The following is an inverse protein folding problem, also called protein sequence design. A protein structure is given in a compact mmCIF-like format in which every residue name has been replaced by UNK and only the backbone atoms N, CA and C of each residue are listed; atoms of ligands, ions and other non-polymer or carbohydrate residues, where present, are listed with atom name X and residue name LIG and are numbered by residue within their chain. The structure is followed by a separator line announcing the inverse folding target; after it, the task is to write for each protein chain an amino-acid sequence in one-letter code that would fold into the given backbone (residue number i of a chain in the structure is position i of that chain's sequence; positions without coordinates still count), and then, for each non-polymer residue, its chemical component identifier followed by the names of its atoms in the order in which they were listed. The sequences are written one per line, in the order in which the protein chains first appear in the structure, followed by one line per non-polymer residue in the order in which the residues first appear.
data_IF_006101455161
#
_entry.id   IF_006101455161
#
_cell.length_a   1.000
_cell.length_b   1.000
_cell.length_c   1.000
_cell.angle_alpha   90.00
_cell.angle_beta   90.00
_cell.angle_gamma   90.00
#
_symmetry.space_group_name_H-M   'P 1'
#
loop_
_entity.id
_entity.type
_entity.pdbx_description
1 polymer ?
#
# COMPACT_ATOMS: atom_id res chain seq x y z
N UNK A 1 -10.21 30.34 -29.63
CA UNK A 1 -9.61 29.07 -29.06
C UNK A 1 -10.88 27.95 -28.59
N UNK A 2 -11.15 27.00 -29.19
CA UNK A 2 -12.66 26.14 -29.12
C UNK A 2 -12.48 25.68 -27.54
N UNK A 3 -13.34 26.26 -26.79
CA UNK A 3 -12.75 24.83 -25.42
C UNK A 3 -13.39 23.32 -26.11
N UNK A 4 -12.46 22.52 -25.47
CA UNK A 4 -12.80 21.02 -25.63
C UNK A 4 -14.04 20.94 -25.48
N UNK A 5 -14.56 19.49 -25.95
CA UNK A 5 -16.10 19.29 -25.71
C UNK A 5 -15.75 18.90 -24.35
N UNK A 6 -17.07 19.52 -23.26
CA UNK A 6 -16.82 19.04 -22.01
C UNK A 6 -18.71 18.60 -21.40
N UNK A 7 -19.03 17.62 -20.67
CA UNK A 7 -20.16 16.96 -20.55
C UNK A 7 -20.00 16.41 -19.48
N UNK A 8 -20.93 16.05 -18.74
CA UNK A 8 -21.11 14.91 -17.51
C UNK A 8 -21.30 13.93 -17.12
N UNK A 9 -20.36 13.33 -15.83
CA UNK A 9 -20.15 11.93 -15.68
C UNK A 9 -20.73 11.73 -14.48
N UNK A 10 -21.46 10.67 -14.28
CA UNK A 10 -22.13 10.58 -12.10
C UNK A 10 -22.28 12.00 -11.77
N UNK A 11 -22.96 13.34 -12.56
CA UNK A 11 -23.48 14.42 -12.53
C UNK A 11 -22.17 15.25 -11.76
N UNK A 12 -21.13 14.79 -12.34
CA UNK A 12 -19.74 15.51 -12.09
C UNK A 12 -19.46 16.07 -13.50
N UNK A 13 -19.02 17.46 -13.66
CA UNK A 13 -18.72 18.13 -15.13
C UNK A 13 -17.02 17.34 -15.66
N UNK A 14 -17.04 17.15 -16.83
CA UNK A 14 -16.11 16.25 -17.20
C UNK A 14 -15.54 16.72 -18.65
N UNK A 15 -14.53 17.37 -19.06
CA UNK A 15 -13.83 17.37 -20.34
C UNK A 15 -12.23 17.20 -21.08
N UNK A 16 -11.92 17.55 -21.35
CA UNK A 16 -10.54 17.37 -21.81
C UNK A 16 -9.53 18.53 -21.32
N UNK A 17 -8.60 18.69 -20.92
CA UNK A 17 -7.60 20.03 -20.69
C UNK A 17 -6.77 20.25 -22.38
N UNK A 18 -6.36 21.61 -22.50
CA UNK A 18 -6.05 21.64 -24.11
C UNK A 18 -5.09 20.84 -24.11
N UNK A 19 -4.68 20.35 -23.69
CA UNK A 19 -3.07 18.95 -23.72
C UNK A 19 -3.88 17.98 -24.32
N UNK A 20 -5.17 17.52 -23.95
CA UNK A 20 -5.90 16.29 -24.17
C UNK A 20 -6.25 15.29 -23.40
N UNK A 21 -5.81 15.84 -22.04
CA UNK A 21 -5.98 14.72 -20.85
C UNK A 21 -7.41 15.03 -20.23
N UNK A 22 -8.04 14.00 -19.92
CA UNK A 22 -9.20 13.65 -19.55
C UNK A 22 -9.63 14.31 -17.89
N UNK A 23 -10.98 15.03 -17.65
CA UNK A 23 -11.17 15.47 -15.96
C UNK A 23 -11.91 16.19 -15.74
N UNK A 24 -12.31 15.44 -14.68
CA UNK A 24 -13.38 15.57 -13.63
C UNK A 24 -13.11 16.59 -12.79
N UNK A 25 -14.59 17.56 -12.68
CA UNK A 25 -14.55 18.65 -11.84
C UNK A 25 -14.65 20.00 -12.50
N UNK A 26 -15.16 21.31 -12.22
CA UNK A 26 -14.74 23.06 -13.03
C UNK A 26 -13.63 23.15 -13.79
N UNK A 27 -13.98 23.55 -14.56
CA UNK A 27 -12.47 23.31 -15.69
C UNK A 27 -11.88 24.81 -14.99
N UNK A 28 -13.13 25.85 -14.19
CA UNK A 28 -12.19 26.52 -13.03
C UNK A 28 -12.01 26.26 -12.32
N UNK A 29 -11.76 25.11 -11.22
CA UNK A 29 -11.31 25.10 -9.96
C UNK A 29 -10.25 25.50 -10.09
N UNK A 30 -9.81 26.16 -8.64
CA UNK A 30 -8.77 26.70 -8.18
C UNK A 30 -7.65 25.94 -7.47
N UNK A 31 -7.94 24.42 -7.73
CA UNK A 31 -7.21 23.59 -7.63
C UNK A 31 -7.20 22.25 -8.40
N UNK A 32 -5.81 21.72 -9.20
CA UNK A 32 -6.01 20.97 -10.04
C UNK A 32 -4.83 19.81 -9.29
N UNK A 33 -6.10 18.59 -9.40
CA UNK A 33 -5.13 17.37 -9.12
C UNK A 33 -4.57 16.43 -10.10
N UNK A 34 -3.32 15.99 -10.29
CA UNK A 34 -2.52 15.37 -11.66
C UNK A 34 -2.86 13.96 -10.80
N UNK A 35 -3.96 13.16 -10.98
CA UNK A 35 -3.78 11.38 -10.78
C UNK A 35 -2.95 10.73 -11.66
N UNK A 36 -1.58 10.48 -11.42
CA UNK A 36 -1.07 9.04 -12.30
C UNK A 36 -1.34 7.92 -11.91
N UNK A 37 -1.89 7.15 -12.85
CA UNK A 37 -2.44 5.85 -12.32
C UNK A 37 -2.19 4.77 -13.28
N UNK A 38 -2.79 3.67 -13.07
CA UNK A 38 -2.39 2.57 -13.22
C UNK A 38 -3.81 1.59 -13.49
N UNK A 39 -4.17 1.16 -14.72
CA UNK A 39 -5.53 0.56 -14.72
C UNK A 39 -5.64 -0.91 -13.92
N UNK A 40 -4.08 -1.58 -13.93
CA UNK A 40 -3.65 -3.26 -13.12
C UNK A 40 -3.46 -2.80 -11.60
N UNK A 41 -3.15 -1.56 -11.57
CA UNK A 41 -2.71 -1.63 -10.18
C UNK A 41 -3.56 -2.05 -8.85
N UNK A 42 -3.12 -2.68 -8.21
CA UNK A 42 -4.19 -3.13 -6.77
C UNK A 42 -4.29 -1.47 -6.05
N UNK A 43 -3.28 -0.81 -5.76
CA UNK A 43 -3.18 0.50 -5.12
C UNK A 43 -4.26 1.17 -5.92
N UNK A 44 -4.28 1.89 -7.08
CA UNK A 44 -4.82 2.02 -8.13
C UNK A 44 -6.27 2.03 -8.05
N UNK A 45 -6.91 1.00 -7.97
CA UNK A 45 -8.28 0.19 -7.68
C UNK A 45 -8.56 0.37 -6.24
N UNK A 46 -7.70 0.39 -5.22
CA UNK A 46 -8.06 0.49 -3.82
C UNK A 46 -8.70 2.64 -3.84
N UNK A 47 -7.89 3.12 -4.20
CA UNK A 47 -7.61 4.70 -4.20
C UNK A 47 -9.06 4.86 -4.54
N UNK A 48 -9.65 4.29 -6.09
CA UNK A 48 -10.97 4.24 -6.86
C UNK A 48 -12.14 4.18 -6.14
N UNK A 49 -12.16 2.81 -5.54
CA UNK A 49 -13.16 2.73 -4.73
C UNK A 49 -13.08 3.09 -3.16
N UNK A 50 -12.09 3.46 -2.50
CA UNK A 50 -12.18 4.11 -1.32
C UNK A 50 -11.81 5.37 -0.85
N UNK A 51 -10.65 6.33 -1.71
CA UNK A 51 -10.60 7.63 -1.52
C UNK A 51 -11.42 7.91 -2.65
N UNK A 52 -11.26 8.35 -3.87
CA UNK A 52 -11.82 8.83 -5.21
C UNK A 52 -13.19 9.37 -5.04
N UNK A 53 -14.51 8.58 -4.29
CA UNK A 53 -15.84 8.90 -4.11
C UNK A 53 -16.06 10.21 -3.00
N UNK A 54 -15.11 9.88 -2.31
CA UNK A 54 -15.18 10.90 -0.88
C UNK A 54 -14.39 12.50 -1.43
N UNK A 55 -13.26 12.27 -2.22
CA UNK A 55 -13.27 13.72 -2.87
C UNK A 55 -13.64 14.48 -3.43
N UNK A 56 -14.63 13.07 -4.58
CA UNK A 56 -15.39 14.07 -5.65
C UNK A 56 -16.64 14.45 -4.96
N UNK A 57 -17.39 14.03 -3.85
CA UNK A 57 -18.36 14.62 -2.88
C UNK A 57 -17.78 15.90 -2.47
N UNK A 58 -16.46 15.67 -1.89
CA UNK A 58 -16.61 16.92 -0.50
C UNK A 58 -15.75 18.03 -1.80
N UNK A 59 -15.01 18.28 -2.70
CA UNK A 59 -14.14 18.75 -3.43
C UNK A 59 -14.84 19.39 -5.16
N UNK A 60 -14.70 17.91 -5.42
CA UNK A 60 -14.66 18.00 -7.28
C UNK A 60 -16.36 18.34 -7.47
N UNK A 61 -17.37 18.39 -6.82
CA UNK A 61 -18.80 18.53 -7.30
C UNK A 61 -19.06 20.05 -6.68
N UNK A 62 -18.72 20.64 -5.47
CA UNK A 62 -18.41 21.63 -5.05
C UNK A 62 -17.58 23.01 -5.74
N UNK A 63 -16.65 22.50 -7.30
CA UNK A 63 -15.73 22.67 -8.07
C UNK A 63 -14.67 23.62 -7.55
N UNK A 64 -14.21 23.19 -6.20
CA UNK A 64 -13.33 23.49 -5.54
C UNK A 64 -11.88 22.68 -6.24
N UNK A 65 -11.90 21.97 -6.92
CA UNK A 65 -10.72 20.87 -7.02
C UNK A 65 -11.16 20.22 -8.64
N UNK A 66 -10.36 20.55 -9.69
CA UNK A 66 -10.41 19.54 -10.99
C UNK A 66 -9.34 19.04 -10.71
N UNK A 67 -9.44 17.28 -11.07
CA UNK A 67 -8.89 16.04 -11.04
C UNK A 67 -8.72 15.55 -12.59
N UNK A 68 -7.35 15.35 -12.91
CA UNK A 68 -6.80 15.42 -14.07
C UNK A 68 -6.44 14.07 -14.32
N UNK A 69 -6.69 12.75 -15.21
CA UNK A 69 -6.16 12.21 -15.20
C UNK A 69 -4.92 11.48 -15.80
N UNK A 70 -3.93 11.08 -15.51
CA UNK A 70 -2.45 11.08 -16.12
C UNK A 70 -1.92 9.71 -16.61
N UNK A 71 -2.02 8.59 -17.46
CA UNK A 71 -1.82 7.51 -17.69
C UNK A 71 0.13 7.16 -16.96
N UNK A 72 -0.20 6.23 -16.29
CA UNK A 72 1.32 6.05 -15.66
C UNK A 72 1.25 4.03 -15.72
N UNK A 73 1.03 3.56 -16.82
CA UNK A 73 1.39 1.88 -16.56
C UNK A 73 2.91 1.50 -16.21
N UNK A 74 2.65 0.86 -15.11
CA UNK A 74 4.02 0.47 -14.67
C UNK A 74 4.63 -1.05 -15.39
N UNK A 75 4.73 -1.04 -16.73
CA UNK A 75 4.34 -2.34 -17.62
C UNK A 75 4.94 -3.46 -17.37
N UNK A 76 6.12 -3.26 -16.46
CA UNK A 76 7.25 -4.26 -16.23
C UNK A 76 6.55 -5.31 -14.53
N UNK A 77 5.54 -4.53 -13.80
CA UNK A 77 4.86 -5.12 -13.01
C UNK A 77 3.65 -5.09 -13.45
N UNK A 78 2.71 -4.92 -14.38
CA UNK A 78 1.37 -4.59 -14.95
C UNK A 78 1.18 -4.87 -16.06
N UNK A 79 1.57 -5.89 -17.36
CA UNK A 79 2.07 -6.03 -18.18
C UNK A 79 0.84 -6.03 -18.68
N UNK A 80 -0.34 -5.88 -18.74
CA UNK A 80 -1.79 -5.57 -19.57
C UNK A 80 -2.50 -4.26 -19.02
N UNK A 81 -1.61 -3.51 -17.90
CA UNK A 81 -1.79 -1.99 -17.97
C UNK A 81 -1.65 -1.13 -19.45
N UNK A 82 -1.10 -1.34 -20.14
CA UNK A 82 -1.05 -0.46 -21.28
C UNK A 82 -2.00 -0.53 -22.33
N UNK A 83 -2.26 -2.10 -22.38
CA UNK A 83 -4.01 -1.93 -23.40
C UNK A 83 -4.83 -1.26 -22.67
N UNK A 84 -4.92 -1.39 -21.10
CA UNK A 84 -5.79 -0.69 -20.52
C UNK A 84 -6.31 0.47 -20.71
N UNK A 85 -4.92 1.45 -20.49
CA UNK A 85 -4.92 2.84 -21.27
C UNK A 85 -5.38 2.77 -22.53
N UNK A 86 -4.50 1.83 -23.37
CA UNK A 86 -5.05 2.37 -24.51
C UNK A 86 -6.86 2.73 -25.20
N UNK A 87 -7.19 1.27 -24.23
CA UNK A 87 -8.46 1.30 -24.24
C UNK A 87 -9.51 2.22 -24.09
N UNK A 88 -8.88 2.78 -22.38
CA UNK A 88 -9.56 4.06 -22.39
C UNK A 88 -9.49 5.35 -23.23
N UNK A 89 -8.32 5.59 -23.86
CA UNK A 89 -8.01 6.81 -24.40
C UNK A 89 -8.96 6.27 -26.23
N UNK A 90 -8.80 5.32 -26.21
CA UNK A 90 -10.10 4.55 -27.54
C UNK A 90 -11.47 5.26 -27.49
N UNK A 91 -12.20 4.66 -25.73
CA UNK A 91 -13.49 5.16 -25.83
C UNK A 91 -13.36 7.13 -25.78
N UNK A 92 -12.12 7.34 -25.48
CA UNK A 92 -12.26 8.59 -25.51
C UNK A 92 -12.12 9.26 -26.54
N UNK A 93 -11.66 9.18 -27.85
CA UNK A 93 -12.32 9.42 -29.17
C UNK A 93 -13.46 9.05 -29.46
N UNK A 94 -14.39 8.32 -28.75
CA UNK A 94 -16.04 8.68 -29.09
C UNK A 94 -16.58 9.54 -27.81
N UNK A 95 -16.06 10.34 -27.31
CA UNK A 95 -16.53 11.66 -26.31
C UNK A 95 -15.98 11.40 -25.09
N UNK A 96 -16.04 12.24 -24.16
CA UNK A 96 -15.32 12.25 -22.52
C UNK A 96 -16.51 11.13 -21.75
N UNK A 97 -17.96 11.28 -21.83
CA UNK A 97 -18.19 10.03 -20.89
C UNK A 97 -18.13 8.99 -21.76
N UNK A 98 -17.84 8.62 -22.71
CA UNK A 98 -17.36 6.80 -22.97
C UNK A 98 -15.75 6.61 -22.14
N UNK A 99 -14.90 7.82 -22.25
CA UNK A 99 -13.71 7.97 -21.48
C UNK A 99 -14.10 7.59 -20.05
N UNK A 100 -15.00 8.16 -19.15
CA UNK A 100 -15.00 8.04 -17.89
C UNK A 100 -15.71 6.79 -17.64
N UNK A 101 -16.78 6.21 -18.64
CA UNK A 101 -17.71 5.10 -18.72
C UNK A 101 -16.42 4.04 -18.43
N UNK A 102 -15.66 3.71 -19.19
CA UNK A 102 -14.65 3.03 -19.21
C UNK A 102 -13.27 2.82 -18.64
N UNK A 103 -12.73 3.77 -17.71
CA UNK A 103 -12.09 3.94 -16.60
C UNK A 103 -12.82 3.63 -15.81
N UNK A 104 -14.19 3.66 -15.44
CA UNK A 104 -14.87 2.89 -14.38
C UNK A 104 -14.66 1.49 -14.65
N UNK A 105 -15.05 1.15 -15.56
CA UNK A 105 -15.28 -0.61 -16.06
C UNK A 105 -13.67 -0.91 -15.74
N UNK A 106 -13.25 -0.52 -16.05
CA UNK A 106 -11.44 -0.86 -16.32
C UNK A 106 -11.18 -1.52 -14.77
N UNK A 107 -11.04 0.06 -13.88
CA UNK A 107 -11.15 -0.64 -12.21
C UNK A 107 -12.25 -1.72 -11.91
N UNK A 108 -13.49 -1.64 -11.79
CA UNK A 108 -14.65 -2.26 -11.44
C UNK A 108 -14.43 -3.52 -11.78
N UNK A 109 -13.76 -4.10 -12.92
CA UNK A 109 -13.82 -5.44 -13.44
C UNK A 109 -12.30 -5.23 -13.48
N UNK A 110 -11.42 -5.12 -12.95
CA UNK A 110 -9.76 -5.28 -12.23
C UNK A 110 -9.70 -7.18 -12.57
N UNK A 111 -10.20 -7.37 -11.08
CA UNK A 111 -9.80 -8.58 -10.64
C UNK A 111 -10.18 -9.82 -11.96
N UNK A 112 -10.98 -9.42 -13.10
CA UNK A 112 -11.32 -10.60 -14.02
C UNK A 112 -10.37 -10.51 -15.54
N UNK A 113 -9.82 -9.48 -15.56
CA UNK A 113 -8.74 -9.32 -16.61
C UNK A 113 -6.71 -9.32 -15.70
N UNK A 114 -7.13 -9.00 -14.76
CA UNK A 114 -5.71 -9.00 -14.02
C UNK A 114 -4.98 -9.66 -14.63
N UNK A 115 -4.94 -11.06 -14.72
CA UNK A 115 -4.17 -12.21 -14.84
C UNK A 115 -4.65 -12.90 -16.57
N UNK A 116 -5.52 -11.91 -17.13
CA UNK A 116 -5.44 -12.77 -18.62
C UNK A 116 -4.55 -12.48 -19.36
N UNK A 117 -4.05 -13.45 -20.35
CA UNK A 117 -3.35 -13.95 -21.37
C UNK A 117 -3.73 -13.45 -22.87
N UNK A 118 -5.47 -12.39 -23.07
CA UNK A 118 -5.47 -11.77 -23.70
C UNK A 118 -6.71 -10.82 -23.08
N UNK A 119 -6.05 -9.74 -22.08
CA UNK A 119 -6.04 -8.49 -21.44
C UNK A 119 -7.28 -7.74 -22.89
N UNK A 120 -6.89 -7.44 -24.16
CA UNK A 120 -7.26 -6.74 -25.44
C UNK A 120 -8.95 -7.23 -26.09
N UNK A 121 -9.19 -8.34 -25.66
CA UNK A 121 -9.95 -9.30 -26.17
C UNK A 121 -11.49 -8.79 -25.14
N UNK A 122 -10.88 -8.69 -23.73
CA UNK A 122 -11.83 -8.43 -22.84
C UNK A 122 -12.03 -6.61 -22.60
N UNK A 123 -11.14 -5.70 -23.05
CA UNK A 123 -11.59 -4.53 -23.32
C UNK A 123 -12.46 -4.82 -24.42
N UNK A 124 -12.15 -4.57 -25.38
CA UNK A 124 -13.21 -4.88 -27.00
C UNK A 124 -14.52 -5.29 -25.90
N UNK A 125 -14.60 -6.31 -25.19
CA UNK A 125 -16.02 -6.75 -24.82
C UNK A 125 -16.49 -5.58 -23.91
N UNK A 126 -15.59 -4.98 -23.08
CA UNK A 126 -16.33 -3.38 -22.64
C UNK A 126 -16.85 -2.62 -22.93
N UNK A 127 -15.56 -2.52 -23.94
CA UNK A 127 -16.32 -1.42 -24.88
C UNK A 127 -17.65 -1.45 -26.21
N UNK A 128 -17.88 -2.93 -26.59
CA UNK A 128 -19.40 -3.22 -27.15
C UNK A 128 -20.23 -3.67 -26.33
N UNK A 129 -20.20 -3.67 -24.80
CA UNK A 129 -21.25 -3.16 -23.47
C UNK A 129 -21.48 -1.84 -22.78
N UNK A 130 -20.75 -0.89 -23.41
CA UNK A 130 -20.83 0.43 -23.18
C UNK A 130 -21.49 0.60 -24.27
N UNK A 131 -21.66 0.26 -25.60
CA UNK A 131 -22.26 1.03 -26.76
C UNK A 131 -21.45 1.21 -27.47
N UNK A 132 -20.24 1.53 -27.34
CA UNK A 132 -19.17 2.27 -28.58
C UNK A 132 -19.24 1.64 -29.91
N UNK A 133 -19.01 2.35 -30.75
CA UNK A 133 -19.13 2.86 -32.21
C UNK A 133 -17.62 1.65 -31.92
N UNK A 134 -17.93 0.13 -32.29
CA UNK A 134 -16.92 -0.98 -32.66
C UNK A 134 -16.07 -0.52 -33.69
N UNK A 135 -16.23 -0.27 -35.12
CA UNK A 135 -15.56 -0.15 -36.30
C UNK A 135 -14.33 1.50 -35.53
N UNK A 136 -14.87 2.03 -35.43
CA UNK A 136 -14.08 2.94 -34.77
C UNK A 136 -12.98 2.93 -33.29
N UNK A 137 -13.76 2.23 -32.41
CA UNK A 137 -12.88 1.46 -31.21
C UNK A 137 -11.93 0.64 -32.04
N UNK A 138 -12.16 -0.35 -32.61
CA UNK A 138 -11.29 -1.44 -33.32
C UNK A 138 -9.89 -0.49 -34.00
N UNK A 139 -10.45 0.15 -34.78
CA UNK A 139 -9.70 1.04 -36.32
C UNK A 139 -8.41 1.81 -35.31
N UNK A 140 -9.18 2.61 -34.05
CA UNK A 140 -8.21 3.50 -33.35
C UNK A 140 -6.99 2.28 -32.29
N UNK A 141 -7.50 0.92 -31.78
CA UNK A 141 -6.76 -0.22 -30.81
C UNK A 141 -5.23 -0.19 -32.00
N UNK A 142 -5.93 -0.77 -33.16
CA UNK A 142 -5.14 -1.06 -33.99
C UNK A 142 -4.18 0.00 -34.99
N UNK A 143 -4.53 1.20 -34.61
CA UNK A 143 -3.39 1.89 -35.27
C UNK A 143 -2.24 2.27 -34.48
N UNK A 144 -2.20 1.61 -33.25
CA UNK A 144 -0.90 2.11 -32.09
C UNK A 144 -1.05 3.74 -31.75
N UNK A 145 -2.02 4.35 -32.66
CA UNK A 145 -1.40 5.79 -31.74
C UNK A 145 -1.61 5.98 -30.67
N UNK A 146 -2.27 5.82 -29.93
CA UNK A 146 -1.97 5.79 -28.46
C UNK A 146 -1.50 5.46 -27.29
N UNK A 147 -0.43 4.21 -27.90
CA UNK A 147 0.75 3.91 -27.45
C UNK A 147 1.53 4.75 -26.78
N UNK A 148 1.94 6.17 -28.20
CA UNK A 148 2.63 6.92 -27.52
C UNK A 148 2.14 7.79 -26.90
N UNK A 149 0.98 8.29 -26.50
CA UNK A 149 0.28 9.11 -25.22
C UNK A 149 0.47 8.40 -24.49
N UNK A 150 0.27 7.09 -23.91
CA UNK A 150 1.03 6.27 -22.69
C UNK A 150 1.94 6.46 -22.35
N UNK A 151 3.05 6.30 -23.21
CA UNK A 151 4.62 6.33 -23.08
C UNK A 151 4.94 7.76 -23.01
N UNK A 152 4.10 8.88 -23.57
CA UNK A 152 4.74 10.38 -22.65
C UNK A 152 4.01 10.35 -21.60
N UNK A 153 2.46 9.67 -21.18
CA UNK A 153 2.79 10.05 -19.39
C UNK A 153 3.11 9.36 -18.42
N UNK A 154 4.43 8.26 -18.74
CA UNK A 154 4.87 7.68 -17.87
C UNK A 154 6.43 8.66 -18.41
N UNK A 155 6.79 9.04 -18.74
CA UNK A 155 7.63 9.83 -19.00
C UNK A 155 7.60 11.30 -18.20
N UNK A 156 6.39 11.97 -17.99
CA UNK A 156 5.81 12.99 -17.31
C UNK A 156 6.17 12.45 -15.96
N UNK A 157 5.21 11.31 -15.60
CA UNK A 157 5.40 11.09 -14.12
C UNK A 157 6.81 10.84 -13.57
N UNK A 158 7.32 9.96 -14.25
CA UNK A 158 9.25 9.95 -14.02
C UNK A 158 9.86 11.02 -13.93
N UNK A 159 9.63 12.36 -14.70
CA UNK A 159 10.29 13.75 -14.76
C UNK A 159 9.56 14.14 -13.45
N UNK A 160 8.69 13.58 -12.89
CA UNK A 160 8.43 14.29 -11.53
C UNK A 160 8.49 13.50 -10.31
N UNK A 161 9.30 12.64 -10.57
CA UNK A 161 10.39 11.50 -9.77
C UNK A 161 9.30 10.97 -8.82
N UNK A 162 8.17 10.29 -9.86
CA UNK A 162 7.05 9.52 -9.45
C UNK A 162 7.45 8.23 -9.85
N UNK A 163 7.64 7.00 -8.97
CA UNK A 163 8.49 5.61 -9.13
C UNK A 163 7.25 4.65 -9.19
N UNK A 164 5.75 5.11 -8.90
CA UNK A 164 4.76 4.23 -8.45
C UNK A 164 3.87 4.63 -9.01
N UNK A 165 2.34 3.99 -8.37
CA UNK A 165 0.85 4.26 -8.71
C UNK A 165 -0.04 4.04 -7.62
N UNK A 166 -1.05 4.59 -6.87
CA UNK A 166 -1.13 5.87 -7.81
C UNK A 166 -0.11 7.10 -7.19
N UNK A 167 0.60 8.26 -7.92
CA UNK A 167 0.87 8.95 -7.35
C UNK A 167 0.16 10.41 -7.68
N UNK A 168 0.51 11.78 -7.12
CA UNK A 168 -0.56 12.89 -7.31
C UNK A 168 0.24 13.77 -7.39
N UNK A 169 0.14 14.87 -8.15
CA UNK A 169 0.12 16.12 -8.26
C UNK A 169 -0.63 17.14 -7.73
N UNK A 170 -0.54 18.10 -6.98
CA UNK A 170 -1.83 18.41 -6.52
C UNK A 170 -1.07 20.34 -6.31
N UNK A 171 -2.09 21.39 -7.75
CA UNK A 171 -1.12 22.09 -7.76
C UNK A 171 -2.54 23.28 -7.63
N UNK A 172 -2.03 24.45 -7.09
CA UNK A 172 -2.64 25.95 -7.21
C UNK A 172 -2.48 26.73 -8.18
N UNK A 173 -4.18 26.77 -8.56
CA UNK A 173 -3.20 27.54 -10.22
C UNK A 173 -3.03 29.17 -9.95
N UNK A 174 -3.51 29.80 -8.16
CA UNK A 174 -3.18 31.44 -8.47
C UNK A 174 -1.86 31.52 -7.95
N UNK A 175 -0.69 30.27 -7.32
CA UNK A 175 0.07 30.28 -6.92
C UNK A 175 1.22 29.96 -7.62
N UNK A 176 0.98 28.49 -8.32
CA UNK A 176 1.56 27.32 -9.31
C UNK A 176 2.93 26.75 -8.16
N UNK A 177 2.64 26.61 -7.08
CA UNK A 177 2.80 25.71 -6.25
C UNK A 177 2.11 24.47 -6.13
N UNK A 178 2.78 23.40 -5.99
CA UNK A 178 2.84 22.17 -6.15
C UNK A 178 3.11 21.09 -4.91
N UNK A 179 2.91 20.10 -4.65
CA UNK A 179 2.37 19.15 -3.58
C UNK A 179 2.60 17.91 -3.90
N UNK A 180 3.26 17.10 -3.95
CA UNK A 180 3.00 15.27 -4.38
C UNK A 180 2.58 14.68 -2.87
N UNK A 181 2.01 14.13 -3.29
CA UNK A 181 1.58 13.08 -2.49
C UNK A 181 1.60 11.35 -3.49
N UNK A 182 2.19 10.37 -2.68
CA UNK A 182 2.24 9.24 -3.41
C UNK A 182 1.45 8.07 -2.38
N UNK A 183 1.37 7.44 -3.48
CA UNK A 183 0.03 5.97 -2.86
C UNK A 183 -1.02 6.17 -2.51
N UNK A 184 -1.62 5.19 -2.53
CA UNK A 184 -3.29 5.41 -2.49
C UNK A 184 -3.78 5.41 -0.56
N UNK A 185 -3.39 6.57 -0.41
CA UNK A 185 -3.40 7.61 0.55
C UNK A 185 -5.07 7.83 1.28
N UNK A 186 -5.49 7.67 2.82
CA UNK A 186 -6.40 7.36 3.39
C UNK A 186 -7.32 8.93 2.58
N UNK A 187 -8.25 9.09 2.55
CA UNK A 187 -9.46 10.46 2.48
C UNK A 187 -8.40 11.59 3.16
N UNK A 188 -8.50 11.41 4.34
CA UNK A 188 -7.94 12.48 5.65
C UNK A 188 -6.75 13.58 5.11
N UNK A 189 -5.76 12.56 4.47
CA UNK A 189 -4.45 13.10 3.66
C UNK A 189 -4.71 13.92 2.58
N UNK A 190 -5.83 13.50 1.56
CA UNK A 190 -6.10 14.38 0.58
C UNK A 190 -6.97 15.46 1.50
N UNK A 191 -7.68 15.04 2.25
CA UNK A 191 -8.30 16.51 3.01
C UNK A 191 -7.54 17.65 3.82
N UNK A 192 -6.53 17.24 3.85
CA UNK A 192 -5.98 18.25 4.61
C UNK A 192 -5.01 18.87 4.05
N UNK A 193 -4.39 18.51 2.84
CA UNK A 193 -3.60 19.04 1.84
C UNK A 193 -4.64 20.00 1.23
N UNK A 194 -5.68 19.67 0.54
CA UNK A 194 -7.12 20.00 -0.22
C UNK A 194 -7.61 21.49 0.78
N UNK A 195 -7.78 21.05 1.70
CA UNK A 195 -7.93 22.20 2.78
C UNK A 195 -6.89 23.14 3.18
N UNK A 196 -5.96 22.95 3.47
CA UNK A 196 -4.70 24.27 3.10
C UNK A 196 -4.81 24.59 2.15
N UNK A 197 -4.59 24.57 1.22
CA UNK A 197 -4.59 24.85 -0.21
C UNK A 197 -5.92 25.89 0.03
N UNK A 198 -7.15 25.37 -0.08
CA UNK A 198 -8.48 26.22 -0.08
C UNK A 198 -8.50 27.15 0.67
N UNK A 199 -7.62 27.46 1.48
CA UNK A 199 -7.74 28.34 3.01
C UNK A 199 -6.38 29.22 2.54
N UNK A 200 -5.75 29.02 1.56
CA UNK A 200 -4.87 29.94 1.99
C UNK A 200 -3.63 29.71 2.15
N UNK A 201 -3.49 28.38 2.56
CA UNK A 201 -2.26 27.86 3.48
C UNK A 201 -1.18 27.01 3.02
N UNK A 202 -0.06 27.01 3.18
CA UNK A 202 1.09 25.97 2.93
C UNK A 202 0.88 24.80 3.41
N UNK A 203 0.27 23.88 2.54
CA UNK A 203 0.10 22.53 3.37
C UNK A 203 1.35 21.95 3.64
N UNK A 204 1.08 21.46 5.02
CA UNK A 204 2.22 20.56 5.61
C UNK A 204 1.99 18.96 4.61
N UNK A 205 2.87 19.41 4.20
CA UNK A 205 3.31 18.01 3.44
C UNK A 205 4.71 17.82 3.66
N UNK A 206 4.87 16.48 4.39
CA UNK A 206 5.97 15.47 4.59
C UNK A 206 6.59 15.80 3.71
N UNK A 207 7.73 16.93 3.51
CA UNK A 207 8.91 17.20 2.45
C UNK A 207 9.84 16.03 2.40
N UNK A 208 9.62 15.93 1.35
CA UNK A 208 11.07 14.54 1.00
C UNK A 208 12.62 15.12 1.09
N UNK A 209 12.57 16.50 1.74
CA UNK A 209 14.50 16.80 2.14
C UNK A 209 14.55 16.29 4.20
N UNK A 210 13.96 14.64 3.94
CA UNK A 210 14.76 13.56 4.75
C UNK A 210 14.45 12.28 4.86
N UNK A 211 15.21 11.50 5.51
CA UNK A 211 14.82 10.29 4.69
C UNK A 211 13.77 9.39 5.13
N UNK A 212 12.93 8.71 4.91
CA UNK A 212 12.14 7.77 5.40
C UNK A 212 11.62 8.05 6.55
N UNK A 213 10.31 8.01 6.48
CA UNK A 213 9.31 9.11 7.71
C UNK A 213 7.69 8.89 7.27
N UNK A 214 7.41 7.50 7.40
CA UNK A 214 6.13 7.19 7.28
C UNK A 214 4.75 8.10 8.35
N UNK A 215 3.94 8.63 8.17
CA UNK A 215 2.97 8.88 8.70
C UNK A 215 2.95 9.54 9.99
N UNK A 216 2.67 10.49 10.14
CA UNK A 216 1.96 11.40 11.25
C UNK A 216 2.39 12.30 11.91
N UNK A 217 1.73 13.73 12.03
CA UNK A 217 2.28 14.59 12.64
C UNK A 217 3.51 14.83 13.54
N UNK A 218 4.81 14.35 12.68
CA UNK A 218 6.08 14.60 13.40
C UNK A 218 6.22 13.92 14.48
N UNK A 219 5.11 13.07 14.57
CA UNK A 219 5.20 12.25 16.38
C UNK A 219 6.02 10.84 15.73
N UNK A 220 6.59 10.35 16.60
CA UNK A 220 6.84 8.44 16.77
C UNK A 220 5.56 8.25 17.03
N UNK A 221 5.16 6.67 16.48
CA UNK A 221 4.25 6.39 16.65
C UNK A 221 4.35 6.04 18.31
N UNK A 222 3.64 5.78 18.90
CA UNK A 222 3.58 4.85 20.24
C UNK A 222 4.35 3.93 20.68
N UNK A 223 3.99 2.77 19.36
CA UNK A 223 5.04 1.83 19.54
C UNK A 223 6.58 1.89 18.60
N UNK A 224 6.75 2.88 18.32
CA UNK A 224 8.18 2.96 18.44
C UNK A 224 8.53 4.25 18.94
N UNK A 225 8.02 4.68 20.25
CA UNK A 225 8.39 5.22 21.41
C UNK A 225 9.11 4.61 22.26
N UNK A 226 10.25 5.29 22.98
CA UNK A 226 10.83 4.48 23.84
C UNK A 226 10.09 4.10 24.77
N UNK A 227 9.14 4.89 25.21
CA UNK A 227 7.43 4.10 25.77
C UNK A 227 6.98 3.41 25.73
N UNK A 228 6.10 2.77 24.81
CA UNK A 228 5.86 2.21 23.65
C UNK A 228 6.57 0.68 23.83
N UNK A 229 7.86 1.00 23.70
CA UNK A 229 9.15 -0.13 23.41
C UNK A 229 9.32 -0.54 24.98
N UNK A 230 9.16 -0.10 25.74
CA UNK A 230 9.15 -0.92 27.06
C UNK A 230 8.64 -2.19 27.34
N UNK A 231 9.08 -3.05 28.31
CA UNK A 231 8.05 -4.21 28.73
C UNK A 231 7.31 -3.77 29.46
N UNK A 232 5.96 -4.74 29.45
CA UNK A 232 5.05 -4.47 29.86
C UNK A 232 5.07 -5.36 31.37
N UNK A 233 5.00 -4.42 32.25
CA UNK A 233 5.18 -5.64 33.94
C UNK A 233 3.68 -6.47 33.99
N UNK A 234 2.61 -6.51 33.31
CA UNK A 234 1.60 -7.02 33.68
C UNK A 234 1.37 -7.80 32.63
N UNK A 235 2.31 -7.35 31.22
CA UNK A 235 2.37 -9.19 30.31
C UNK A 235 3.85 -9.45 29.90
N UNK A 236 4.21 -10.28 30.53
CA UNK A 236 5.80 -10.41 30.15
C UNK A 236 5.53 -11.12 28.69
N UNK A 237 7.10 -10.87 27.86
CA UNK A 237 7.16 -11.24 26.68
C UNK A 237 6.19 -9.95 25.77
N UNK A 238 5.24 -8.99 25.99
CA UNK A 238 5.27 -8.10 25.51
C UNK A 238 5.95 -6.33 25.60
N UNK A 239 5.84 -5.39 24.63
CA UNK A 239 5.90 -3.94 24.75
C UNK A 239 4.61 -3.76 25.55
N UNK A 240 4.91 -2.27 26.46
CA UNK A 240 3.82 -1.90 26.53
C UNK A 240 2.98 -0.94 25.52
N UNK A 241 3.58 -1.35 23.85
CA UNK A 241 2.65 -0.79 23.00
C UNK A 241 1.70 -2.52 22.43
N UNK A 242 1.64 -3.57 23.20
CA UNK A 242 1.59 -4.98 23.21
C UNK A 242 1.87 -4.90 21.88
N UNK A 243 3.18 -5.10 21.58
CA UNK A 243 4.18 -6.03 20.50
C UNK A 243 4.42 -7.62 21.08
N UNK A 244 5.26 -8.56 20.74
CA UNK A 244 5.80 -9.56 21.11
C UNK A 244 7.39 -8.97 20.69
N UNK A 245 7.99 -9.53 22.00
CA UNK A 245 9.94 -9.26 21.60
C UNK A 245 10.40 -10.31 22.13
N UNK A 246 12.07 -9.95 21.50
CA UNK A 246 12.99 -10.63 22.14
C UNK A 246 14.28 -10.34 22.33
N UNK A 247 15.17 -10.82 22.66
CA UNK A 247 16.14 -9.76 22.50
C UNK A 247 16.33 -9.00 24.01
N UNK A 248 17.38 -7.97 24.30
CA UNK A 248 17.86 -7.54 25.28
C UNK A 248 16.45 -6.15 24.91
N UNK A 249 15.22 -5.45 25.87
CA UNK A 249 14.62 -4.44 25.83
C UNK A 249 15.37 -2.72 26.06
N UNK A 250 16.69 -3.16 26.84
CA UNK A 250 17.45 -1.76 26.82
C UNK A 250 18.78 -1.32 25.86
N UNK A 251 18.49 -2.95 25.03
CA UNK A 251 19.62 -2.53 23.51
C UNK A 251 19.12 -1.22 23.12
N UNK A 252 20.50 -0.57 22.39
CA UNK A 252 20.61 0.56 22.20
C UNK A 252 19.69 0.55 20.44
N UNK A 253 19.60 -0.17 19.28
CA UNK A 253 19.34 -0.92 18.39
C UNK A 253 18.25 -2.00 18.66
N UNK A 254 16.81 -1.31 17.90
CA UNK A 254 15.78 -1.84 17.84
C UNK A 254 15.28 -2.27 16.47
N UNK A 255 15.03 -3.49 16.22
CA UNK A 255 14.33 -4.09 15.15
C UNK A 255 12.69 -4.24 14.95
N UNK A 256 12.66 -3.40 14.38
CA UNK A 256 10.86 -3.66 14.22
C UNK A 256 10.59 -4.09 13.12
N UNK A 257 10.22 -5.58 13.03
CA UNK A 257 9.78 -6.42 11.69
C UNK A 257 8.21 -6.48 11.31
N UNK A 258 8.04 -6.16 10.63
CA UNK A 258 5.91 -5.99 9.91
C UNK A 258 6.80 -7.53 8.86
N UNK A 259 5.92 -8.40 9.38
CA UNK A 259 6.35 -9.63 9.00
C UNK A 259 4.38 -10.35 8.55
N UNK A 260 4.65 -11.23 7.75
CA UNK A 260 3.22 -11.90 7.24
C UNK A 260 3.14 -13.42 7.24
N UNK A 261 2.51 -14.36 7.95
CA UNK A 261 2.84 -15.70 8.12
C UNK A 261 2.50 -16.32 6.72
N UNK A 262 1.84 -15.70 5.96
CA UNK A 262 1.97 -16.53 4.42
C UNK A 262 2.43 -15.80 3.33
N UNK A 263 3.54 -15.25 3.92
CA UNK A 263 4.57 -14.90 2.65
C UNK A 263 5.54 -15.66 2.57
N UNK A 264 5.86 -16.18 1.26
CA UNK A 264 7.03 -17.08 1.29
C UNK A 264 8.66 -15.81 1.48
N UNK A 265 8.70 -14.67 1.43
CA UNK A 265 9.81 -14.34 1.75
C UNK A 265 9.70 -13.61 3.37
N UNK A 266 9.33 -13.52 4.25
CA UNK A 266 8.74 -13.63 5.80
C UNK A 266 9.59 -14.71 5.61
N UNK A 267 8.85 -16.09 5.36
CA UNK A 267 9.35 -17.60 5.90
C UNK A 267 10.67 -17.63 5.61
N UNK A 268 11.05 -17.57 4.10
CA UNK A 268 12.55 -17.53 4.06
C UNK A 268 13.26 -16.07 4.69
N UNK A 269 13.06 -15.43 5.28
CA UNK A 269 13.82 -14.38 6.42
C UNK A 269 14.16 -15.22 7.59
N UNK A 270 12.87 -15.79 8.08
CA UNK A 270 12.68 -17.03 9.29
C UNK A 270 13.38 -17.86 9.26
N UNK A 271 13.86 -18.46 7.75
CA UNK A 271 14.35 -19.81 7.77
C UNK A 271 16.12 -19.64 7.71
N UNK A 272 16.15 -18.78 6.96
CA UNK A 272 17.78 -18.79 6.16
C UNK A 272 18.05 -17.14 6.76
N UNK A 273 17.52 -16.28 7.43
CA UNK A 273 18.35 -15.32 7.76
C UNK A 273 18.31 -15.14 9.35
N UNK A 274 17.08 -15.07 10.08
CA UNK A 274 16.84 -14.63 11.34
C UNK A 274 17.77 -15.55 12.34
N UNK A 275 17.63 -17.09 12.41
CA UNK A 275 18.89 -17.77 13.10
C UNK A 275 20.11 -17.14 13.29
N UNK A 276 20.88 -16.29 12.10
CA UNK A 276 22.28 -16.28 12.45
C UNK A 276 22.28 -14.53 12.41
N UNK A 277 21.09 -13.46 12.24
CA UNK A 277 21.09 -12.59 13.45
C UNK A 277 20.44 -12.96 14.41
N UNK A 278 19.86 -13.89 15.22
CA UNK A 278 19.87 -14.19 16.60
C UNK A 278 21.12 -14.42 17.23
N UNK A 279 21.45 -15.82 16.86
CA UNK A 279 22.93 -15.88 17.28
C UNK A 279 23.85 -14.68 17.73
N UNK A 280 23.97 -13.72 16.35
CA UNK A 280 24.66 -12.49 16.42
C UNK A 280 24.53 -11.31 17.27
N UNK A 281 22.92 -11.18 17.32
CA UNK A 281 22.86 -9.77 17.73
C UNK A 281 22.06 -9.67 18.88
N UNK A 282 20.94 -10.88 18.61
CA UNK A 282 19.79 -10.84 19.92
C UNK A 282 20.22 -11.46 21.08
N UNK A 283 21.22 -12.49 20.83
CA UNK A 283 21.26 -13.66 21.94
C UNK A 283 22.30 -13.03 22.56
N UNK A 284 23.08 -12.18 22.19
CA UNK A 284 24.09 -10.98 22.60
C UNK A 284 24.08 -9.73 23.39
N UNK A 285 22.82 -9.91 23.53
CA UNK A 285 22.23 -8.44 24.16
C UNK A 285 22.57 -6.78 23.31
N UNK A 286 22.68 -7.26 21.94
CA UNK A 286 23.05 -5.97 21.11
C UNK A 286 21.96 -5.37 20.21
N UNK A 287 20.73 -6.27 20.06
CA UNK A 287 19.46 -5.69 19.55
C UNK A 287 18.38 -6.04 20.22
N UNK A 288 17.38 -5.28 20.11
CA UNK A 288 16.11 -5.44 20.28
C UNK A 288 15.34 -5.67 19.36
N UNK A 289 14.43 -6.99 19.64
CA UNK A 289 13.78 -7.44 17.72
C UNK A 289 12.25 -7.40 18.10
N UNK A 290 11.80 -6.80 17.85
CA UNK A 290 10.47 -6.91 17.86
C UNK A 290 9.69 -7.00 16.88
N UNK A 291 8.39 -7.74 17.29
CA UNK A 291 7.66 -8.14 15.94
C UNK A 291 6.44 -7.52 15.92
N UNK A 292 5.61 -6.96 14.48
CA UNK A 292 4.29 -6.83 14.67
C UNK A 292 3.88 -8.14 13.11
N UNK A 293 2.48 -8.09 12.83
CA UNK A 293 1.82 -8.49 12.25
C UNK A 293 1.13 -7.38 10.98
N UNK A 294 1.80 -7.82 9.36
CA UNK A 294 1.13 -7.42 8.35
C UNK A 294 0.63 -8.29 7.46
N UNK A 295 -0.11 -8.70 7.35
CA UNK A 295 -0.88 -9.44 6.76
C UNK A 295 -1.14 -8.63 5.18
N UNK A 296 -0.57 -9.21 4.56
CA UNK A 296 -0.75 -8.41 2.81
C UNK A 296 -2.78 -9.19 2.19
N UNK A 297 -3.31 -7.78 1.12
CA UNK A 297 -4.46 -8.47 0.70
C UNK A 297 -4.37 -9.84 0.34
N UNK A 298 -3.45 -9.76 -0.25
CA UNK A 298 -2.81 -11.14 -1.34
C UNK A 298 -2.88 -12.48 -0.79
N UNK A 299 -2.25 -12.44 1.01
CA UNK A 299 -2.58 -13.48 1.85
C UNK A 299 -3.36 -13.87 2.39
N UNK A 300 -4.55 -14.39 1.94
CA UNK A 300 -6.17 -14.32 2.51
C UNK A 300 -6.14 -15.19 4.12
N UNK A 301 -5.18 -15.95 4.53
CA UNK A 301 -5.28 -16.61 5.37
C UNK A 301 -4.12 -16.11 6.61
N UNK A 302 -3.29 -14.99 6.17
CA UNK A 302 -2.53 -14.56 6.94
C UNK A 302 -3.26 -13.73 8.02
N UNK A 303 -4.22 -13.34 8.17
CA UNK A 303 -4.87 -12.69 9.36
C UNK A 303 -5.38 -13.58 10.42
N UNK A 304 -5.78 -15.00 9.57
CA UNK A 304 -6.02 -15.80 10.55
C UNK A 304 -4.77 -16.90 11.45
N UNK A 305 -3.82 -16.70 10.57
CA UNK A 305 -2.54 -16.95 11.32
C UNK A 305 -1.72 -16.10 12.23
N UNK A 306 -2.13 -14.97 12.01
CA UNK A 306 -1.67 -13.59 13.43
C UNK A 306 -2.69 -13.77 14.67
N UNK A 307 -4.15 -14.05 14.21
CA UNK A 307 -4.79 -14.25 15.56
C UNK A 307 -3.75 -15.89 16.23
N UNK A 308 -3.54 -16.93 15.19
CA UNK A 308 -3.45 -17.84 16.18
C UNK A 308 -1.89 -17.64 16.70
N UNK A 309 -0.96 -16.56 16.34
CA UNK A 309 0.16 -16.59 16.89
C UNK A 309 -0.14 -15.96 18.60
N UNK A 310 -0.83 -14.75 18.15
CA UNK A 310 -1.44 -14.14 19.57
C UNK A 310 -2.43 -15.17 20.42
N UNK A 311 -3.24 -16.21 19.87
CA UNK A 311 -3.37 -16.98 20.81
C UNK A 311 -2.70 -17.74 21.46
N UNK A 312 -1.72 -18.25 20.82
CA UNK A 312 -0.19 -19.34 21.30
C UNK A 312 0.33 -17.79 22.53
N UNK A 313 0.22 -16.50 22.21
CA UNK A 313 1.17 -15.52 22.86
C UNK A 313 0.21 -15.22 24.13
N UNK A 314 -0.99 -15.40 24.32
CA UNK A 314 -1.81 -15.46 25.36
C UNK A 314 -1.35 -16.94 26.39
N UNK A 315 -0.79 -17.79 25.66
CA UNK A 315 -0.21 -19.05 26.69
C UNK A 315 1.17 -19.20 26.86
N UNK A 316 2.08 -17.71 26.66
CA UNK A 316 3.40 -17.62 26.63
C UNK A 316 4.17 -18.53 25.32
N UNK A 317 3.90 -18.21 24.52
CA UNK A 317 4.41 -19.47 22.94
C UNK A 317 4.51 -18.79 21.56
N UNK A 318 4.45 -17.40 21.99
CA UNK A 318 3.81 -16.68 20.63
C UNK A 318 5.28 -17.24 19.96
N UNK A 319 6.64 -17.28 19.85
CA UNK A 319 7.84 -17.62 19.32
C UNK A 319 7.53 -18.79 18.81
N UNK A 320 7.23 -20.25 19.22
CA UNK A 320 7.30 -21.37 19.06
C UNK A 320 5.78 -21.32 18.32
N UNK A 321 5.06 -20.68 18.26
CA UNK A 321 3.52 -20.49 16.98
C UNK A 321 4.17 -20.35 15.90
N UNK A 322 4.86 -18.66 15.54
CA UNK A 322 5.85 -18.16 14.84
C UNK A 322 6.27 -18.82 13.97
N UNK A 323 7.05 -20.38 14.98
CA UNK A 323 7.95 -20.56 13.80
C UNK A 323 7.81 -22.07 13.25
N UNK A 324 6.64 -22.47 13.33
CA UNK A 324 5.54 -23.61 13.39
C UNK A 324 4.89 -23.05 12.13
N UNK A 325 4.01 -21.63 12.22
CA UNK A 325 3.29 -21.52 11.26
C UNK A 325 4.28 -21.33 9.88
N UNK A 326 5.05 -20.66 9.53
CA UNK A 326 6.20 -20.00 8.49
C UNK A 326 6.90 -21.78 8.40
N UNK A 327 6.81 -22.92 9.54
CA UNK A 327 7.75 -24.20 8.51
C UNK A 327 6.21 -24.60 8.11
N UNK A 328 5.36 -24.31 8.41
CA UNK A 328 3.72 -25.25 8.17
C UNK A 328 2.95 -24.99 7.46
N UNK A 329 3.48 -23.79 6.97
CA UNK A 329 3.24 -22.46 5.30
C UNK A 329 2.27 -23.32 4.54
N UNK A 330 2.95 -24.53 4.20
CA UNK A 330 1.56 -25.06 2.81
C UNK A 330 0.81 -25.93 3.60
N UNK A 331 0.68 -26.44 5.10
CA UNK A 331 -0.15 -27.47 5.55
C UNK A 331 -1.70 -26.10 5.79
N UNK A 332 -1.78 -24.91 6.20
CA UNK A 332 -2.33 -24.29 6.60
C UNK A 332 -3.19 -23.56 6.10
N UNK A 333 -2.11 -23.21 4.45
CA UNK A 333 -2.83 -22.40 3.01
C UNK A 333 -3.48 -22.80 2.72
N UNK A 334 -4.91 -23.09 3.45
CA UNK A 334 -6.01 -23.79 2.79
C UNK A 334 -7.24 -22.98 2.62
N UNK A 335 -8.47 -23.05 2.74
CA UNK A 335 -9.64 -22.46 2.61
C UNK A 335 -9.89 -22.42 4.16
N UNK A 336 -10.19 -23.55 4.85
CA UNK A 336 -10.06 -23.44 6.70
C UNK A 336 -9.03 -23.51 7.36
N UNK A 337 -7.97 -22.49 7.50
CA UNK A 337 -6.81 -22.94 8.27
C UNK A 337 -7.07 -22.96 9.84
N UNK A 338 -8.49 -22.90 10.57
CA UNK A 338 -8.50 -23.40 11.93
C UNK A 338 -8.44 -24.81 12.44
N UNK A 339 -8.90 -25.39 11.69
CA UNK A 339 -8.28 -26.97 12.41
C UNK A 339 -6.61 -27.19 12.30
N UNK A 340 -6.37 -26.90 11.89
CA UNK A 340 -4.83 -26.89 11.72
C UNK A 340 -3.96 -26.45 12.46
N UNK A 341 -4.55 -24.90 12.88
CA UNK A 341 -3.74 -23.95 13.86
C UNK A 341 -4.03 -25.05 15.51
N UNK A 342 -5.39 -25.42 15.71
CA UNK A 342 -5.37 -26.33 16.65
C UNK A 342 -4.62 -27.38 17.01
N UNK A 343 -4.22 -28.08 15.78
CA UNK A 343 -3.38 -29.08 15.62
C UNK A 343 -1.85 -28.70 16.32
N UNK A 344 -1.11 -27.42 15.35
CA UNK A 344 -0.06 -26.96 16.41
C UNK A 344 0.05 -26.47 17.35
N UNK A 345 -0.86 -25.89 18.17
CA UNK A 345 -1.75 -25.51 19.49
C UNK A 345 -1.48 -26.57 20.39
N UNK A 346 -2.14 -28.38 19.85
CA UNK A 346 -1.52 -29.31 20.57
C UNK A 346 -0.16 -29.61 20.36
N UNK A 347 0.62 -29.82 19.30
CA UNK A 347 1.75 -29.64 19.46
C UNK A 347 3.07 -29.08 20.30
N UNK A 348 2.26 -28.06 20.43
CA UNK A 348 2.74 -27.02 21.73
C UNK A 348 2.71 -27.55 23.21
N UNK A 349 1.43 -28.09 22.99
CA UNK A 349 0.84 -28.45 24.42
C UNK A 349 0.26 -27.58 25.16
N UNK A 350 -0.43 -26.55 24.17
CA UNK A 350 -1.13 -25.66 24.97
C UNK A 350 -2.42 -25.94 25.08
N UNK A 351 -2.97 -25.52 26.03
CA UNK A 351 -4.53 -25.42 26.53
C UNK A 351 -5.83 -24.78 25.18
N UNK A 352 -5.98 -26.01 24.76
CA UNK A 352 -6.72 -26.18 22.98
C UNK A 352 -8.38 -25.79 23.24
N UNK A 353 -8.46 -26.16 24.53
CA UNK A 353 -9.97 -24.91 24.51
C UNK A 353 -9.88 -23.69 24.62
N UNK A 354 -8.76 -23.13 25.55
CA UNK A 354 -8.77 -21.83 26.04
C UNK A 354 -8.26 -21.05 23.89
N UNK A 355 -7.43 -22.06 23.46
CA UNK A 355 -6.78 -21.53 22.28
C UNK A 355 -7.86 -21.03 21.13
N UNK A 356 -9.20 -22.56 21.49
CA UNK A 356 -9.86 -22.33 20.35
C UNK A 356 -10.89 -21.17 20.63
N UNK A 357 -11.03 -20.80 21.94
CA UNK A 357 -12.02 -20.14 22.44
C UNK A 357 -11.33 -18.51 22.03
N UNK A 358 -9.70 -18.65 21.91
CA UNK A 358 -9.23 -17.07 21.27
C UNK A 358 -9.06 -16.84 20.09
N UNK A 359 -9.26 -18.13 19.25
CA UNK A 359 -9.33 -17.75 17.49
C UNK A 359 -10.77 -16.99 17.27
N UNK A 360 -11.61 -16.77 18.12
CA UNK A 360 -13.19 -16.72 17.78
C UNK A 360 -13.24 -15.10 18.45
N UNK A 361 -12.18 -14.48 19.31
CA UNK A 361 -12.34 -13.67 19.97
C UNK A 361 -11.79 -12.31 18.65
N UNK A 362 -12.32 -11.48 19.08
CA UNK A 362 -12.61 -9.92 17.88
C UNK A 362 -11.92 -9.10 18.83
N UNK A 363 -11.02 -9.34 19.57
CA UNK A 363 -10.11 -8.33 19.99
C UNK A 363 -8.92 -8.64 19.93
N UNK A 364 -8.36 -9.99 19.59
CA UNK A 364 -7.41 -10.46 18.89
C UNK A 364 -7.45 -10.41 17.35
N UNK A 365 -8.18 -10.77 16.33
CA UNK A 365 -8.16 -10.14 15.28
C UNK A 365 -8.14 -8.59 15.12
N UNK A 366 -8.63 -7.48 16.46
CA UNK A 366 -8.39 -6.24 16.32
C UNK A 366 -7.33 -6.18 16.29
N UNK A 367 -5.90 -6.80 17.52
CA UNK A 367 -4.49 -6.56 17.60
C UNK A 367 -3.96 -7.24 16.27
N UNK A 368 -4.27 -7.77 15.58
CA UNK A 368 -3.62 -7.97 13.96
C UNK A 368 -4.01 -6.64 13.34
N UNK A 369 -4.99 -6.25 13.03
CA UNK A 369 -5.32 -5.02 12.41
C UNK A 369 -4.70 -3.58 12.62
N UNK A 370 -4.42 -3.92 14.14
CA UNK A 370 -3.73 -2.64 14.62
C UNK A 370 -2.37 -2.94 14.23
N UNK A 371 -2.01 -3.38 14.44
CA UNK A 371 -0.31 -3.70 13.34
C UNK A 371 -0.05 -3.37 12.03
N UNK A 372 -1.43 -4.27 11.52
CA UNK A 372 -1.43 -3.64 10.09
C UNK A 372 -1.58 -2.64 9.76
N UNK A 373 -2.63 -1.47 10.23
CA UNK A 373 -2.47 0.28 10.60
C UNK A 373 -1.40 1.09 10.81
N UNK A 374 -0.60 0.09 11.86
CA UNK A 374 0.53 0.87 11.78
C UNK A 374 1.80 0.97 11.13
N UNK A 375 2.23 -0.11 10.48
CA UNK A 375 2.72 -0.36 9.19
C UNK A 375 2.16 0.33 7.88
N UNK A 376 1.12 0.35 7.56
CA UNK A 376 0.47 1.24 6.46
C UNK A 376 0.95 2.30 5.92
N UNK A 377 1.93 3.14 6.55
CA UNK A 377 2.37 4.32 6.09
C UNK A 377 3.83 3.86 5.64
N UNK A 378 4.45 3.13 6.46
CA UNK A 378 6.17 2.91 6.22
C UNK A 378 6.22 1.44 5.21
N UNK A 379 5.28 0.65 5.47
CA UNK A 379 5.74 -0.84 4.54
C UNK A 379 4.50 -0.77 3.56
N UNK A 380 5.85 -1.32 2.65
CA UNK A 380 5.10 -1.11 0.94
C UNK A 380 5.18 -2.97 0.84
N UNK A 381 5.51 -3.98 1.19
CA UNK A 381 5.54 -5.50 1.09
C UNK A 381 6.24 -6.04 2.08
N UNK A 382 5.83 -7.54 2.54
CA UNK A 382 6.82 -8.19 3.75
C UNK A 382 7.72 -8.91 3.47
N UNK A 383 8.75 -9.01 4.40
CA UNK A 383 9.30 -8.34 5.85
C UNK A 383 9.50 -6.72 5.56
N UNK A 384 9.58 -5.89 6.04
CA UNK A 384 9.99 -5.24 6.58
C UNK A 384 10.54 -5.03 7.28
N UNK A 385 12.16 -4.37 7.75
CA UNK A 385 12.18 -3.92 9.06
C UNK A 385 12.26 -2.47 9.10
N UNK A 386 12.17 -1.85 10.32
CA UNK A 386 12.46 -0.61 10.67
C UNK A 386 13.67 -0.65 11.57
N UNK A 387 14.57 -0.26 11.67
CA UNK A 387 15.76 0.07 12.18
C UNK A 387 15.77 1.15 13.03
N UNK A 388 15.46 1.15 14.44
CA UNK A 388 15.98 2.84 15.20
C UNK A 388 16.74 2.52 16.01
N UNK A 389 17.72 3.56 16.09
CA UNK A 389 18.97 3.86 17.02
C UNK A 389 19.25 5.66 16.97
N UNK A 390 19.31 5.93 18.25
CA UNK A 390 19.65 7.50 18.61
C UNK A 390 18.55 8.34 18.30
N UNK A 391 17.78 7.73 18.22
CA UNK A 391 16.47 8.53 17.37
C UNK A 391 16.36 8.72 16.14
N UNK A 392 17.17 8.12 15.26
CA UNK A 392 17.05 7.93 13.99
C UNK A 392 16.52 6.45 13.79
N UNK A 393 15.60 6.71 12.67
CA UNK A 393 14.95 5.22 12.05
C UNK A 393 15.18 5.12 10.49
N UNK A 394 15.86 3.50 10.26
CA UNK A 394 15.81 3.82 8.82
C UNK A 394 15.17 2.42 8.16
N UNK A 395 14.69 2.26 7.14
CA UNK A 395 13.78 1.06 6.72
C UNK A 395 14.38 0.43 5.52
N UNK A 396 14.47 -1.37 6.06
CA UNK A 396 15.35 -2.20 5.52
C UNK A 396 13.63 -3.23 4.75
N UNK A 397 13.53 -2.76 3.63
CA UNK A 397 12.28 -3.50 2.71
C UNK A 397 13.18 -4.91 2.67
N UNK A 398 12.14 -5.62 2.67
CA UNK A 398 12.13 -7.30 1.93
C UNK A 398 13.15 -8.20 2.44
N UNK A 399 13.14 -9.60 2.24
CA UNK A 399 14.00 -10.61 2.79
C UNK A 399 15.60 -10.31 2.42
N UNK A 400 16.25 -9.67 2.48
CA UNK A 400 17.77 -9.72 2.19
C UNK A 400 18.49 -10.91 2.98
N UNK A 401 19.95 -10.89 1.87
CA UNK A 401 20.63 -11.99 2.11
C UNK A 401 21.58 -11.56 3.74
N UNK A 402 21.73 -12.61 4.33
CA UNK A 402 22.15 -13.03 5.52
C UNK A 402 23.28 -12.03 5.95
N UNK A 403 24.35 -11.78 4.87
CA UNK A 403 25.37 -11.31 4.38
C UNK A 403 24.99 -9.41 5.07
N UNK A 404 23.71 -9.25 4.29
CA UNK A 404 23.97 -7.92 3.70
C UNK A 404 22.77 -7.37 4.80
N UNK A 405 21.96 -7.96 5.80
CA UNK A 405 21.26 -7.56 6.63
C UNK A 405 22.47 -7.33 8.15
N UNK A 406 23.39 -8.85 8.19
CA UNK A 406 24.67 -8.52 9.12
C UNK A 406 25.21 -7.56 8.94
N UNK A 407 25.79 -6.56 7.88
CA UNK A 407 26.42 -5.78 7.04
C UNK A 407 25.77 -4.42 7.88
N UNK A 408 24.07 -4.01 7.44
CA UNK A 408 23.56 -3.03 7.71
C UNK A 408 23.69 -2.79 9.73
N UNK A 409 23.25 -3.74 10.30
CA UNK A 409 23.14 -3.67 11.30
C UNK A 409 24.33 -3.40 12.34
N UNK A 410 25.40 -4.29 12.07
CA UNK A 410 27.11 -4.06 12.34
C UNK A 410 27.27 -2.14 12.07
N UNK A 411 26.60 -1.47 10.78
CA UNK A 411 26.89 -0.17 10.29
C UNK A 411 25.90 0.60 11.11
N UNK A 412 24.74 0.28 11.90
CA UNK A 412 24.32 0.60 12.43
C UNK A 412 24.55 1.07 14.24
N UNK A 413 25.01 -0.56 14.52
CA UNK A 413 25.80 -0.28 16.48
C UNK A 413 27.15 0.29 16.00
N UNK A 414 28.24 0.86 14.70
CA UNK A 414 28.98 0.98 14.65
C UNK A 414 29.23 2.62 14.96
N UNK A 415 27.77 3.24 14.86
CA UNK A 415 27.51 4.50 14.58
C UNK A 415 27.47 4.98 13.01
N UNK A 416 27.99 4.34 12.53
CA UNK A 416 28.55 4.86 10.84
C UNK A 416 27.42 5.12 9.63
N UNK A 417 25.99 5.53 10.11
CA UNK A 417 25.21 5.59 9.48
C UNK A 417 25.52 6.96 9.01
N UNK A 418 25.74 7.13 7.64
CA UNK A 418 25.91 8.13 6.77
C UNK A 418 24.81 8.69 5.57
#
# INVERSE_FOLDING_TARGET
TVNPPEGTYKGIPVGFTQEGFPYRGSPDAPIVMYEYSDFQCPFCSRYFVQTEPAIDESYVRSGQVRVVFRDFPLAQLHPNAPAAHVASLCAADQGIEAYWQMHSRLFQTQSEWNESTDAPSYFSTLAGELGLDMESYQACVESGEKEALVAQGVMEAQALGFNGTPSFHIVRDATNDAYPLIGAQPYDQFAAILDALIAGETPQVASEESGSDGGGNGEIPYWATAEGLQPDPDRPGYTMAGDEYRGNPEAAVVVIEFSDFQCPFCRRHVQDTQPTLDEKFVETDQIFWVFKHFPLSIHPQAPAAGVAAECAANQDSFWEMHELLFERLSDWSISDPNPIFVELAGELGLDIDAFTSCLDDETVAQRVQEDMNAGAAFVRGTPTFIVLHDGQGSIIPGALPVERFTEILQQVLDGSAG
#
